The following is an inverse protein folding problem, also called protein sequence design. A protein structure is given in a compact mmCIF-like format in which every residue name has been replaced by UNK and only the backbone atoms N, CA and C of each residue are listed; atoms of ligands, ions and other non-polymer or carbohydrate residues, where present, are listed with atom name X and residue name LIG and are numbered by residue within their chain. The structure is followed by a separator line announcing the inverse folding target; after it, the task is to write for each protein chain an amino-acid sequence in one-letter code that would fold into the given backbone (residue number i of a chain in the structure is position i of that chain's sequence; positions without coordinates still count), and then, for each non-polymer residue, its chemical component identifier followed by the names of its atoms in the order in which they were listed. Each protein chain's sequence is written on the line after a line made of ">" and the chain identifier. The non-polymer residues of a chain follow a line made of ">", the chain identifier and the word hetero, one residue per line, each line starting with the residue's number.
data_IF_795097261775
#
_entry.id   IF_795097261775
#
_cell.length_a   1.000
_cell.length_b   1.000
_cell.length_c   1.000
_cell.angle_alpha   90.00
_cell.angle_beta   90.00
_cell.angle_gamma   90.00
#
_symmetry.space_group_name_H-M   'P 1'
#
loop_
_entity.id
_entity.type
_entity.pdbx_description
1 polymer ?
#
# COMPACT_ATOMS: atom_id res chain seq x y z
N UNK A 1 7.03 -3.71 -15.32
CA UNK A 1 6.58 -2.80 -14.37
C UNK A 1 5.42 -3.54 -13.57
N UNK A 2 5.31 -2.91 -12.34
CA UNK A 2 4.26 -3.14 -11.82
C UNK A 2 3.00 -3.09 -11.41
N UNK A 3 2.12 -3.33 -12.33
CA UNK A 3 1.13 -2.54 -12.21
C UNK A 3 -0.55 -3.15 -11.36
N UNK A 4 0.08 -4.42 -10.54
CA UNK A 4 -1.24 -5.38 -10.21
C UNK A 4 -1.32 -4.88 -8.70
N UNK A 5 -2.23 -4.97 -8.10
CA UNK A 5 -2.69 -4.35 -6.50
C UNK A 5 -3.48 -5.24 -6.23
N UNK A 6 -3.44 -6.09 -4.81
CA UNK A 6 -4.41 -6.96 -4.70
C UNK A 6 -4.56 -6.79 -3.09
N UNK A 7 -5.65 -6.66 -2.68
CA UNK A 7 -5.84 -6.17 -1.11
C UNK A 7 -6.16 -7.61 0.10
N UNK A 8 -5.53 -7.69 0.51
CA UNK A 8 -5.19 -8.71 1.69
C UNK A 8 -7.25 -8.74 2.16
N UNK A 9 -7.29 -10.05 2.98
CA UNK A 9 -8.69 -9.91 3.55
C UNK A 9 -8.66 -9.30 4.62
N UNK A 10 -7.55 -8.89 5.30
CA UNK A 10 -7.33 -8.56 6.72
C UNK A 10 -7.85 -6.53 6.44
N UNK A 11 -6.94 -6.25 5.35
CA UNK A 11 -7.34 -4.69 4.58
C UNK A 11 -8.73 -4.59 4.09
N UNK A 12 -9.40 -6.20 3.30
CA UNK A 12 -11.00 -5.49 2.97
C UNK A 12 -12.07 -5.26 4.19
N UNK A 13 -11.46 -6.24 5.28
CA UNK A 13 -12.42 -6.11 6.62
C UNK A 13 -12.01 -4.67 7.35
N UNK A 14 -10.58 -3.88 7.53
CA UNK A 14 -10.45 -2.33 7.89
C UNK A 14 -11.13 -1.84 6.77
N UNK A 15 -11.30 -1.40 5.67
CA UNK A 15 -12.11 -0.96 5.21
C UNK A 15 -13.10 -0.48 5.59
N UNK A 16 -14.07 -1.49 6.39
CA UNK A 16 -15.98 -1.70 6.44
C UNK A 16 -15.64 -0.57 7.24
N UNK A 17 -14.42 -0.16 8.23
CA UNK A 17 -14.75 0.44 9.21
C UNK A 17 -14.05 1.92 9.38
N UNK A 18 -12.90 2.14 8.46
CA UNK A 18 -12.38 3.09 8.46
C UNK A 18 -12.84 4.65 7.82
N UNK A 19 -12.19 5.59 8.12
CA UNK A 19 -12.89 6.37 7.67
C UNK A 19 -13.20 6.55 6.21
N UNK A 20 -13.78 7.43 5.62
CA UNK A 20 -13.74 7.73 3.92
C UNK A 20 -12.83 7.98 3.51
N UNK A 21 -11.85 8.98 4.02
CA UNK A 21 -11.06 10.05 3.42
C UNK A 21 -9.72 9.05 3.38
N UNK A 22 -9.63 7.93 4.19
CA UNK A 22 -8.45 6.93 4.19
C UNK A 22 -8.99 5.83 3.06
N UNK A 23 -10.24 5.25 3.21
CA UNK A 23 -10.41 4.58 2.09
C UNK A 23 -9.93 5.31 1.14
N UNK A 24 -10.72 6.48 0.53
CA UNK A 24 -10.63 6.96 -0.96
C UNK A 24 -9.03 7.40 -0.92
N UNK A 25 -8.03 7.53 -0.07
CA UNK A 25 -6.74 7.62 -0.44
C UNK A 25 -5.83 6.07 -0.54
N UNK A 26 -6.60 5.16 -0.10
CA UNK A 26 -5.78 4.17 -0.31
C UNK A 26 -6.74 3.90 -2.08
N UNK A 27 -7.41 3.74 -2.40
CA UNK A 27 -8.20 3.88 -3.51
C UNK A 27 -7.61 4.44 -4.67
N UNK A 28 -7.08 6.00 -4.36
CA UNK A 28 -6.55 6.66 -5.16
C UNK A 28 -4.84 6.04 -6.00
N UNK A 29 -4.37 5.52 -4.51
CA UNK A 29 -2.82 5.12 -4.90
C UNK A 29 -2.99 3.91 -5.39
N UNK A 30 -4.00 3.17 -5.52
CA UNK A 30 -4.21 1.56 -5.86
C UNK A 30 -4.17 2.06 -7.33
N UNK A 31 -5.26 3.13 -7.55
CA UNK A 31 -5.47 3.35 -8.95
C UNK A 31 -4.22 4.11 -9.56
N UNK A 32 -3.64 5.14 -8.85
CA UNK A 32 -2.16 5.45 -9.48
C UNK A 32 -0.82 4.25 -9.81
N UNK A 33 -0.68 3.57 -8.85
CA UNK A 33 -0.16 2.24 -9.18
C UNK A 33 -0.47 1.27 -10.40
N UNK A 34 -2.14 1.08 -10.65
CA UNK A 34 -2.61 0.56 -11.77
C UNK A 34 -2.27 1.26 -12.75
N UNK A 35 -2.08 2.20 -13.12
CA UNK A 35 -2.64 3.09 -14.49
C UNK A 35 -0.60 3.55 -14.59
N UNK A 36 0.09 3.73 -13.19
CA UNK A 36 1.72 4.58 -14.23
C UNK A 36 2.56 3.22 -13.51
N UNK A 37 2.69 2.40 -12.71
CA UNK A 37 3.13 1.00 -12.19
C UNK A 37 3.99 1.77 -10.98
N UNK A 38 4.12 0.68 -10.21
CA UNK A 38 4.70 0.91 -8.43
C UNK A 38 5.56 2.08 -8.74
N UNK A 39 6.65 1.50 -9.70
CA UNK A 39 8.34 2.02 -9.61
C UNK A 39 7.93 3.59 -9.64
N UNK A 40 6.91 4.14 -10.57
CA UNK A 40 6.68 5.44 -10.78
C UNK A 40 6.19 5.83 -9.60
N UNK A 41 5.07 5.10 -8.90
CA UNK A 41 4.20 5.80 -7.66
C UNK A 41 5.24 6.22 -6.77
N UNK A 42 5.84 5.12 -6.69
CA UNK A 42 7.52 5.17 -5.50
C UNK A 42 7.77 6.26 -5.24
N UNK A 43 7.81 7.22 -6.40
CA UNK A 43 9.15 7.90 -6.62
C UNK A 43 8.26 9.88 -6.37
N UNK A 44 6.68 9.31 -5.74
CA UNK A 44 5.95 10.59 -5.49
C UNK A 44 5.89 10.99 -4.11
N UNK A 45 6.76 11.97 -3.68
CA UNK A 45 6.74 12.34 -2.35
C UNK A 45 5.90 12.35 -1.83
N UNK A 46 4.81 12.70 -1.83
CA UNK A 46 3.54 12.95 -0.79
C UNK A 46 3.00 11.12 -0.53
N UNK A 47 3.18 10.57 -0.69
CA UNK A 47 2.70 9.42 -0.66
C UNK A 47 4.03 8.51 0.61
N UNK A 48 4.97 8.96 0.33
CA UNK A 48 6.51 8.83 1.67
C UNK A 48 6.37 7.27 1.72
N UNK A 49 6.57 6.48 0.27
CA UNK A 49 6.89 5.26 0.23
C UNK A 49 8.03 5.08 0.78
N UNK A 50 8.11 3.90 1.76
CA UNK A 50 9.52 3.71 2.49
C UNK A 50 9.55 2.59 3.16
N UNK A 51 10.96 1.50 3.05
CA UNK A 51 10.66 0.23 3.56
C UNK A 51 10.86 0.22 4.89
N UNK A 52 10.27 -0.64 5.34
CA UNK A 52 10.41 -1.16 6.75
C UNK A 52 11.60 -2.08 7.14
N UNK A 53 11.70 -1.83 8.68
CA UNK A 53 13.00 -2.49 9.09
C UNK A 53 12.61 -3.66 10.35
N UNK A 54 13.86 -4.59 10.62
CA UNK A 54 13.15 -5.25 11.80
C UNK A 54 12.54 -6.41 11.28
N UNK A 55 11.35 -6.62 12.13
CA UNK A 55 10.73 -7.58 12.14
C UNK A 55 9.60 -7.18 10.67
N UNK A 56 9.81 -6.10 9.69
CA UNK A 56 9.04 -5.93 8.91
C UNK A 56 9.72 -6.23 7.91
N UNK A 57 11.10 -6.33 7.52
CA UNK A 57 12.15 -6.54 6.70
C UNK A 57 11.57 -6.92 5.28
N UNK A 58 11.48 -6.60 4.12
CA UNK A 58 10.53 -6.79 2.98
C UNK A 58 9.16 -6.24 2.80
N UNK A 59 8.75 -5.81 3.82
CA UNK A 59 7.71 -4.91 3.84
C UNK A 59 7.70 -3.26 3.56
N UNK A 60 6.86 -2.16 2.92
CA UNK A 60 6.98 -0.93 2.49
C UNK A 60 5.41 -0.25 3.21
N UNK A 61 5.93 1.01 3.74
CA UNK A 61 4.75 1.95 3.85
C UNK A 61 4.52 2.89 2.84
N UNK A 62 2.80 2.87 2.97
CA UNK A 62 2.74 4.66 2.45
C UNK A 62 1.83 5.07 3.34
N UNK A 63 1.84 6.62 3.10
CA UNK A 63 0.91 7.84 3.60
C UNK A 63 -0.25 7.88 3.00
N UNK A 64 -1.32 7.35 4.22
CA UNK A 64 -2.92 7.68 3.61
C UNK A 64 -3.37 8.65 4.35
N UNK A 65 -2.81 9.52 5.60
CA UNK A 65 -3.15 10.53 6.08
C UNK A 65 -1.63 10.65 7.30
N UNK A 66 -2.46 11.42 7.93
CA UNK A 66 -1.12 12.37 8.91
C UNK A 66 -0.67 11.19 9.59
N UNK A 67 -1.89 10.10 10.29
CA UNK A 67 -1.82 9.22 11.08
C UNK A 67 -1.66 7.74 10.46
N UNK A 68 -2.49 7.56 9.47
CA UNK A 68 -2.65 6.25 9.08
C UNK A 68 -1.75 5.52 7.99
N UNK A 69 -1.76 4.70 7.43
CA UNK A 69 -0.34 3.74 6.74
C UNK A 69 -0.90 2.70 6.49
N UNK A 70 -0.71 2.23 4.63
CA UNK A 70 -1.42 1.62 4.03
C UNK A 70 0.70 0.44 3.96
N UNK A 71 0.94 -0.52 4.81
CA UNK A 71 1.78 -1.83 4.78
C UNK A 71 1.35 -2.70 3.37
N UNK A 72 2.33 -2.76 2.83
CA UNK A 72 2.66 -3.54 1.61
C UNK A 72 3.48 -4.38 1.10
N UNK A 73 3.96 -5.39 0.12
CA UNK A 73 4.61 -6.09 -0.05
C UNK A 73 4.34 -6.49 -1.29
N UNK A 74 5.46 -6.44 -2.47
CA UNK A 74 5.57 -7.11 -3.34
C UNK A 74 6.19 -8.48 -3.59
N UNK A 75 4.69 -9.15 -4.14
CA UNK A 75 4.99 -10.68 -4.40
C UNK A 75 5.11 -11.18 -5.94
N UNK A 76 6.05 -11.96 -6.33
CA UNK A 76 5.98 -12.74 -7.32
C UNK A 76 5.32 -14.16 -7.75
N UNK A 77 4.77 -14.30 -8.54
CA UNK A 77 4.06 -15.58 -8.20
C UNK A 77 4.20 -16.82 -9.69
N UNK A 78 5.59 -16.43 -9.88
CA UNK A 78 6.03 -16.74 -11.35
C UNK A 78 5.48 -16.50 -12.36
N UNK A 79 4.34 -16.16 -12.74
CA UNK A 79 4.06 -15.46 -13.81
C UNK A 79 3.91 -13.46 -14.03
N UNK A 80 3.81 -13.14 -12.95
CA UNK A 80 3.72 -11.38 -12.44
C UNK A 80 4.43 -11.07 -11.36
N UNK A 81 4.54 -10.23 -11.30
CA UNK A 81 4.73 -9.31 -9.90
C UNK A 81 3.62 -8.82 -9.64
N UNK A 82 3.20 -8.19 -7.84
CA UNK A 82 2.43 -8.06 -8.03
C UNK A 82 2.11 -6.87 -6.58
N UNK A 83 1.75 -6.09 -6.35
CA UNK A 83 1.58 -5.56 -4.66
C UNK A 83 0.12 -6.38 -4.31
N UNK A 84 0.84 -6.77 -3.18
CA UNK A 84 -0.19 -7.16 -1.41
C UNK A 84 -0.02 -5.82 -0.77
N UNK A 85 -1.35 -5.29 -0.59
CA UNK A 85 -1.43 -4.65 0.89
C UNK A 85 -2.13 -5.48 1.96
N UNK A 86 -1.51 -5.52 2.76
CA UNK A 86 -1.74 -6.54 3.98
C UNK A 86 -2.21 -5.61 4.96
N UNK A 87 -2.28 -4.50 4.84
CA UNK A 87 -2.64 -3.78 6.57
C UNK A 87 -2.59 -2.06 6.67
N UNK A 88 -4.00 -2.23 7.33
CA UNK A 88 -3.76 -0.52 7.67
C UNK A 88 -3.29 -0.35 8.80
N UNK A 89 -2.33 0.32 9.12
CA UNK A 89 -2.00 0.72 10.67
C UNK A 89 -2.03 2.56 10.97
N UNK A 90 -1.88 2.55 12.19
CA UNK A 90 -1.94 3.86 12.55
C UNK A 90 -0.17 3.81 13.47
N UNK A 91 -0.09 4.92 12.65
CA UNK A 91 1.61 5.41 12.30
C UNK A 91 2.29 5.79 14.02
N UNK A 92 2.58 4.33 14.44
CA UNK A 92 3.56 4.44 15.90
C UNK A 92 4.55 3.84 15.78
N UNK A 93 5.16 3.46 14.66
CA UNK A 93 6.51 2.99 14.43
C UNK A 93 7.09 3.57 13.91
#
# INVERSE_FOLDING_TARGET
>A
MIHRVELSKRVQKQLQTLPRNIVENLAAWVDDVEERGLEEVQKVSGYHDEPLHGNRMGQRSIRLSRADRAIYRVYDNGAIEFVSVEEISKHAY
#
